data_IF_012447998345
#
_entry.id   IF_012447998345
#
_cell.length_a   1.000
_cell.length_b   1.000
_cell.length_c   1.000
_cell.angle_alpha   90.00
_cell.angle_beta   90.00
_cell.angle_gamma   90.00
#
_symmetry.space_group_name_H-M   'P 1'
#
loop_
_entity.id
_entity.type
_entity.pdbx_description
1 polymer ?
#
# COMPACT_ATOMS: atom_id res chain seq x y z
N UNK A 1 9.36 16.97 21.70
CA UNK A 1 8.32 15.96 21.40
C UNK A 1 7.45 16.73 20.58
N UNK A 2 7.40 16.17 19.47
CA UNK A 2 6.11 16.28 18.60
C UNK A 2 5.08 15.23 18.65
N UNK A 3 3.97 15.93 19.29
CA UNK A 3 2.63 15.09 19.60
C UNK A 3 2.34 14.62 18.02
N UNK A 4 2.25 13.05 17.57
CA UNK A 4 1.65 12.66 16.57
C UNK A 4 0.28 12.63 16.41
N UNK A 5 -0.17 13.65 15.33
CA UNK A 5 -1.58 13.69 15.01
C UNK A 5 -2.11 12.54 14.40
N UNK A 6 -3.03 12.10 14.61
CA UNK A 6 -3.67 11.02 14.15
C UNK A 6 -5.16 11.75 13.07
N UNK A 7 -4.95 11.17 12.01
CA UNK A 7 -6.24 11.74 11.05
C UNK A 7 -7.18 10.60 10.89
N UNK A 8 -8.52 10.96 11.14
CA UNK A 8 -9.77 10.01 10.68
C UNK A 8 -10.54 11.09 9.42
N UNK A 9 -10.51 9.81 8.74
CA UNK A 9 -11.43 9.97 7.27
C UNK A 9 -12.61 10.42 7.99
N UNK A 10 -13.70 11.65 7.67
CA UNK A 10 -15.18 11.71 7.75
C UNK A 10 -15.84 10.73 6.45
N UNK A 11 -17.02 10.81 6.81
CA UNK A 11 -17.92 10.10 5.29
C UNK A 11 -17.76 10.41 4.17
N UNK A 12 -17.15 11.98 3.99
CA UNK A 12 -17.27 12.64 2.88
C UNK A 12 -15.84 12.14 2.02
N UNK A 13 -14.87 11.42 2.86
CA UNK A 13 -13.50 11.34 2.44
C UNK A 13 -12.22 12.66 2.52
N UNK A 14 -12.77 13.71 3.48
CA UNK A 14 -11.87 14.33 3.80
C UNK A 14 -11.11 13.94 5.28
N UNK A 15 -10.21 14.35 5.04
CA UNK A 15 -9.09 13.93 6.52
C UNK A 15 -9.10 14.96 7.84
N UNK A 16 -9.59 14.59 8.95
CA UNK A 16 -9.29 15.79 10.08
C UNK A 16 -8.54 15.07 11.08
N UNK A 17 -7.73 16.00 11.77
CA UNK A 17 -6.61 15.22 13.02
C UNK A 17 -7.76 14.62 14.25
N UNK A 18 -7.72 13.72 15.01
CA UNK A 18 -8.06 13.26 15.90
C UNK A 18 -6.72 13.46 16.91
N UNK A 19 -7.73 14.23 18.23
CA UNK A 19 -6.50 15.03 19.40
C UNK A 19 -6.42 13.31 20.59
N UNK A 20 -6.95 12.33 20.44
CA UNK A 20 -6.57 11.05 21.17
C UNK A 20 -5.65 9.95 20.49
N UNK A 21 -4.42 9.95 21.57
CA UNK A 21 -3.55 8.98 21.07
C UNK A 21 -3.20 7.80 20.93
N UNK A 22 -3.00 7.96 19.54
CA UNK A 22 -2.16 6.35 19.10
C UNK A 22 -0.76 6.41 18.97
N UNK A 23 0.06 6.52 20.31
CA UNK A 23 1.22 5.82 20.51
C UNK A 23 1.34 3.74 20.23
N UNK A 24 2.13 3.98 18.88
CA UNK A 24 2.39 2.49 18.72
C UNK A 24 2.85 1.84 17.69
N UNK A 25 2.43 2.80 16.09
CA UNK A 25 3.14 1.71 15.03
C UNK A 25 4.52 2.31 14.77
N UNK A 26 5.38 3.86 14.93
CA UNK A 26 6.47 4.06 14.15
C UNK A 26 7.36 3.08 15.60
N UNK A 27 7.13 3.06 16.97
CA UNK A 27 8.60 2.83 17.42
C UNK A 27 8.48 1.17 17.28
N UNK A 28 8.18 0.27 16.27
CA UNK A 28 8.26 -1.07 16.52
C UNK A 28 9.28 -1.05 15.31
N UNK A 29 9.03 -0.89 14.37
CA UNK A 29 9.51 -1.11 13.04
C UNK A 29 11.23 -0.23 13.26
N UNK A 30 11.16 1.00 14.30
CA UNK A 30 12.66 2.10 13.76
C UNK A 30 13.76 1.61 14.72
N UNK A 31 13.89 0.08 15.67
CA UNK A 31 14.77 0.01 16.60
C UNK A 31 15.57 -0.93 16.25
N UNK A 32 15.79 -1.59 14.66
CA UNK A 32 16.26 -2.50 14.37
C UNK A 32 17.54 -2.29 13.04
N UNK A 33 17.36 -0.78 13.57
CA UNK A 33 18.54 -0.38 12.13
C UNK A 33 19.24 0.78 12.84
N UNK A 34 20.04 1.19 13.65
CA UNK A 34 21.40 1.75 14.19
C UNK A 34 22.27 0.62 14.25
N UNK A 35 23.51 0.98 12.94
CA UNK A 35 24.54 1.14 12.69
C UNK A 35 24.63 1.09 11.24
N UNK A 36 25.37 2.08 10.52
CA UNK A 36 26.35 2.68 9.94
C UNK A 36 25.76 3.75 9.21
N UNK A 37 26.58 5.13 8.90
CA UNK A 37 26.80 6.35 8.90
C UNK A 37 27.20 6.75 7.55
N UNK A 38 26.35 7.35 6.79
CA UNK A 38 27.10 8.57 5.70
C UNK A 38 26.71 7.69 4.21
N UNK A 39 26.01 7.91 3.45
CA UNK A 39 26.02 8.52 2.47
C UNK A 39 24.30 9.52 2.18
N UNK A 40 24.83 11.10 2.56
CA UNK A 40 24.06 11.73 2.34
C UNK A 40 23.95 11.84 0.59
N UNK A 41 22.87 11.51 0.01
CA UNK A 41 22.29 11.57 -1.09
C UNK A 41 21.69 12.70 -1.77
N UNK A 42 21.92 13.89 -1.78
CA UNK A 42 21.14 15.48 -2.19
C UNK A 42 20.39 14.83 -3.70
N UNK A 43 18.96 14.65 -3.38
CA UNK A 43 18.43 14.77 -4.84
C UNK A 43 18.10 16.52 -5.33
N UNK A 44 19.05 16.72 -6.26
CA UNK A 44 19.18 18.16 -6.93
C UNK A 44 17.78 17.42 -8.13
N UNK A 45 17.04 18.56 -8.47
CA UNK A 45 16.20 18.48 -9.86
C UNK A 45 16.86 18.16 -10.85
N UNK A 46 16.15 17.77 -11.57
CA UNK A 46 16.13 17.42 -13.05
C UNK A 46 16.84 15.85 -13.46
N UNK A 47 15.91 15.40 -13.55
CA UNK A 47 16.11 14.24 -15.01
C UNK A 47 17.07 12.76 -14.31
N UNK A 48 16.46 11.92 -14.20
CA UNK A 48 16.99 10.62 -13.80
C UNK A 48 15.66 9.49 -13.81
N UNK A 49 14.99 9.34 -14.96
CA UNK A 49 14.74 7.97 -14.74
C UNK A 49 16.09 6.73 -14.82
N UNK A 50 16.38 6.36 -13.65
CA UNK A 50 16.98 5.42 -13.57
C UNK A 50 16.81 3.96 -14.13
N UNK A 51 17.07 3.79 -16.01
CA UNK A 51 17.63 3.03 -16.59
C UNK A 51 17.97 1.62 -16.05
N UNK A 52 17.87 1.32 -14.63
CA UNK A 52 18.31 0.20 -14.04
C UNK A 52 17.19 -0.69 -13.61
N UNK A 53 15.67 -0.04 -14.05
CA UNK A 53 14.38 -0.60 -14.03
C UNK A 53 13.79 -1.55 -15.38
N UNK A 54 15.11 -1.56 -15.73
CA UNK A 54 15.31 -2.61 -17.01
C UNK A 54 15.42 -4.31 -16.55
N UNK A 55 13.84 -4.99 -16.56
CA UNK A 55 13.88 -6.11 -17.26
C UNK A 55 14.81 -7.05 -15.75
N UNK A 56 14.30 -6.79 -15.15
CA UNK A 56 14.47 -8.17 -13.71
C UNK A 56 13.29 -9.04 -14.10
N UNK A 57 13.44 -10.63 -13.97
CA UNK A 57 12.72 -11.16 -14.39
C UNK A 57 11.25 -11.65 -13.86
N UNK A 58 10.03 -11.56 -14.30
CA UNK A 58 8.79 -11.18 -13.95
C UNK A 58 8.46 -12.33 -12.38
N UNK A 59 8.21 -11.56 -11.75
CA UNK A 59 8.17 -12.33 -10.32
C UNK A 59 7.30 -13.61 -10.68
N UNK A 60 7.89 -14.62 -9.79
CA UNK A 60 7.35 -16.15 -9.37
C UNK A 60 5.94 -16.08 -9.73
N UNK A 61 5.40 -16.62 -10.37
CA UNK A 61 3.78 -16.48 -10.17
C UNK A 61 3.12 -16.98 -8.72
N UNK A 62 2.74 -16.22 -8.24
CA UNK A 62 1.77 -16.72 -6.89
C UNK A 62 0.87 -18.12 -7.21
N UNK A 63 0.18 -18.65 -6.14
CA UNK A 63 -1.25 -19.39 -5.96
C UNK A 63 -2.23 -18.48 -6.48
N UNK A 64 -2.58 -19.11 -7.62
CA UNK A 64 -3.84 -18.41 -8.56
C UNK A 64 -4.80 -18.56 -7.59
N UNK A 65 -5.32 -17.14 -7.62
CA UNK A 65 -6.58 -16.83 -6.15
C UNK A 65 -7.59 -17.72 -6.80
N UNK A 66 -8.42 -18.02 -5.52
CA UNK A 66 -9.55 -18.67 -6.18
C UNK A 66 -10.76 -17.75 -6.41
N UNK A 67 -11.67 -18.59 -7.40
CA UNK A 67 -12.08 -17.43 -8.50
C UNK A 67 -13.16 -16.93 -7.86
N UNK A 68 -14.20 -17.14 -6.50
CA UNK A 68 -14.39 -16.14 -5.48
C UNK A 68 -13.48 -14.75 -5.05
N UNK A 69 -12.50 -14.94 -4.81
CA UNK A 69 -11.69 -14.04 -4.20
C UNK A 69 -11.28 -12.99 -5.64
N UNK A 70 -11.09 -13.54 -6.59
CA UNK A 70 -10.87 -12.59 -7.74
C UNK A 70 -11.86 -12.09 -8.16
N UNK A 71 -13.16 -12.31 -8.41
CA UNK A 71 -14.22 -11.95 -8.52
C UNK A 71 -14.56 -10.88 -7.78
N UNK A 72 -14.21 -10.67 -6.26
CA UNK A 72 -14.57 -9.77 -5.48
C UNK A 72 -13.71 -8.78 -5.24
N UNK A 73 -12.18 -9.32 -5.36
CA UNK A 73 -11.11 -8.14 -6.07
C UNK A 73 -11.61 -7.50 -7.25
N UNK A 74 -12.30 -7.62 -7.91
CA UNK A 74 -12.31 -7.01 -9.51
C UNK A 74 -13.36 -6.22 -9.16
N UNK A 75 -14.85 -6.72 -8.45
CA UNK A 75 -16.13 -6.03 -7.91
C UNK A 75 -15.31 -5.05 -6.99
N UNK A 76 -14.19 -4.76 -6.45
CA UNK A 76 -14.37 -3.96 -5.38
C UNK A 76 -13.43 -2.82 -6.00
N UNK A 77 -12.36 -3.47 -6.76
CA UNK A 77 -11.69 -2.59 -7.99
C UNK A 77 -12.77 -1.85 -8.31
N UNK A 78 -14.01 -2.29 -9.33
CA UNK A 78 -14.86 -1.64 -9.84
C UNK A 78 -15.49 -0.29 -8.97
N UNK A 79 -15.80 -1.00 -7.72
CA UNK A 79 -17.02 0.06 -7.27
C UNK A 79 -16.00 1.12 -7.17
N UNK A 80 -14.26 1.67 -6.82
CA UNK A 80 -13.71 2.50 -6.89
C UNK A 80 -13.20 3.49 -8.24
N UNK A 81 -13.27 2.62 -9.39
CA UNK A 81 -12.64 3.36 -10.77
C UNK A 81 -13.03 4.53 -10.85
N UNK A 82 -14.10 5.31 -10.42
CA UNK A 82 -13.79 6.93 -10.36
C UNK A 82 -13.61 7.47 -9.35
N UNK A 83 -12.69 6.98 -8.69
CA UNK A 83 -12.34 7.66 -7.22
C UNK A 83 -11.45 8.63 -7.76
N UNK A 84 -10.94 10.04 -7.24
CA UNK A 84 -10.52 11.44 -7.70
C UNK A 84 -9.09 10.80 -7.51
N UNK A 85 -8.76 10.61 -6.55
CA UNK A 85 -7.50 9.81 -5.94
C UNK A 85 -6.54 9.12 -7.12
N UNK A 86 -6.78 8.30 -8.51
CA UNK A 86 -6.92 7.38 -9.46
C UNK A 86 -6.06 8.71 -10.34
N UNK A 87 -6.71 9.80 -10.53
CA UNK A 87 -6.70 10.69 -11.72
C UNK A 87 -5.28 11.13 -10.86
N UNK A 88 -5.23 11.68 -9.67
CA UNK A 88 -4.33 12.44 -9.21
C UNK A 88 -2.91 11.84 -9.39
N UNK A 89 -3.01 10.36 -9.61
CA UNK A 89 -2.32 9.43 -9.40
C UNK A 89 -1.80 9.12 -10.79
N UNK A 90 -2.37 9.70 -11.51
CA UNK A 90 -2.03 9.71 -13.36
C UNK A 90 -2.43 7.38 -13.25
N UNK A 91 -3.49 7.10 -12.34
CA UNK A 91 -4.15 5.59 -12.70
C UNK A 91 -5.06 5.96 -13.68
N UNK A 92 -5.27 4.97 -14.66
CA UNK A 92 -6.44 4.49 -15.73
C UNK A 92 -7.57 3.54 -14.51
N UNK A 93 -8.56 3.48 -14.93
CA UNK A 93 -9.41 2.03 -14.42
C UNK A 93 -8.72 0.69 -14.25
N UNK A 94 -8.34 0.53 -15.59
CA UNK A 94 -7.57 -0.57 -15.97
C UNK A 94 -6.43 -0.43 -14.89
N UNK A 95 -5.33 0.26 -14.70
CA UNK A 95 -4.27 0.55 -13.94
C UNK A 95 -4.43 0.40 -12.63
N UNK A 96 -5.66 0.58 -11.60
CA UNK A 96 -6.58 0.56 -10.89
C UNK A 96 -6.55 -0.89 -10.42
N UNK A 97 -7.19 -1.57 -11.23
CA UNK A 97 -7.28 -2.88 -11.14
C UNK A 97 -6.51 -3.73 -10.90
N UNK A 98 -5.33 -3.58 -11.79
CA UNK A 98 -4.20 -4.50 -11.47
C UNK A 98 -3.45 -4.07 -10.42
N UNK A 99 -3.03 -2.42 -10.00
CA UNK A 99 -2.61 -2.23 -9.14
C UNK A 99 -3.02 -2.58 -7.82
N UNK A 100 -4.60 -2.72 -7.53
CA UNK A 100 -5.24 -3.11 -6.25
C UNK A 100 -4.73 -4.76 -6.20
N UNK A 101 -5.14 -5.59 -7.06
CA UNK A 101 -4.86 -6.57 -7.42
C UNK A 101 -3.34 -7.41 -7.23
N UNK A 102 -2.54 -6.51 -7.61
CA UNK A 102 -1.43 -6.78 -7.24
C UNK A 102 -0.69 -6.90 -5.74
N UNK A 103 -1.36 -5.33 -4.87
CA UNK A 103 -0.94 -4.91 -3.79
C UNK A 103 -1.56 -6.53 -2.94
N UNK A 104 -2.98 -7.04 -3.19
CA UNK A 104 -3.24 -8.11 -2.61
C UNK A 104 -2.25 -9.65 -2.53
N UNK A 105 -2.24 -9.79 -3.76
CA UNK A 105 -1.02 -10.40 -3.93
C UNK A 105 0.29 -10.57 -3.22
N UNK A 106 0.77 -9.23 -3.14
CA UNK A 106 2.02 -9.56 -2.45
C UNK A 106 1.34 -9.99 -0.88
N UNK A 107 0.13 -8.65 -0.60
CA UNK A 107 0.20 -8.91 1.02
C UNK A 107 -0.05 -9.79 1.82
N UNK A 108 -1.02 -10.87 0.97
CA UNK A 108 -1.37 -12.69 1.41
C UNK A 108 -1.33 -13.08 0.64
N UNK A 109 -0.77 -13.58 -0.41
CA UNK A 109 -0.77 -14.05 -1.70
C UNK A 109 -2.30 -14.77 -1.88
N UNK A 110 -3.04 -14.17 -1.82
CA UNK A 110 -4.72 -13.99 -1.83
C UNK A 110 -5.46 -15.32 -0.65
N UNK A 111 -4.61 -15.14 0.76
CA UNK A 111 -5.14 -16.00 1.53
C UNK A 111 -5.42 -15.11 1.91
N UNK A 112 -7.24 -15.43 2.60
CA UNK A 112 -8.11 -14.90 3.46
C UNK A 112 -8.07 -14.83 4.97
N UNK A 113 -6.87 -15.61 5.11
CA UNK A 113 -6.78 -16.22 6.83
C UNK A 113 -5.32 -16.16 6.82
N UNK A 114 -4.89 -15.17 6.29
CA UNK A 114 -3.45 -14.43 6.57
C UNK A 114 -3.36 -13.67 7.86
N UNK A 115 -2.57 -13.56 8.35
CA UNK A 115 -2.21 -13.51 9.59
C UNK A 115 -0.21 -13.25 9.94
N UNK A 116 -0.26 -11.88 9.67
CA UNK A 116 1.49 -11.71 9.60
C UNK A 116 1.59 -11.48 11.76
N UNK A 117 3.56 -11.80 11.56
CA UNK A 117 3.46 -12.12 12.75
C UNK A 117 3.48 -10.38 13.67
N UNK A 118 3.31 -9.72 13.27
CA UNK A 118 2.56 -8.41 13.52
C UNK A 118 1.29 -7.69 13.78
N UNK A 119 1.09 -9.06 13.38
CA UNK A 119 -0.79 -9.03 13.64
C UNK A 119 -1.65 -8.51 12.26
N UNK A 120 -1.09 -8.46 11.46
CA UNK A 120 -1.66 -7.85 10.31
C UNK A 120 -2.69 -8.76 9.73
N UNK A 121 -4.18 -8.58 9.12
CA UNK A 121 -5.25 -9.61 9.07
C UNK A 121 -5.79 -9.52 7.46
N UNK A 122 -5.83 -10.82 7.21
CA UNK A 122 -6.46 -11.17 5.75
C UNK A 122 -6.19 -10.41 4.61
N UNK A 123 -6.94 -10.74 3.19
CA UNK A 123 -6.65 -10.48 2.25
C UNK A 123 -5.78 -9.26 1.97
N UNK A 124 -5.79 -8.09 2.68
CA UNK A 124 -5.22 -6.95 2.57
C UNK A 124 -3.96 -6.71 3.67
N UNK A 125 -3.65 -7.38 4.61
CA UNK A 125 -2.97 -7.33 5.88
C UNK A 125 -2.96 -5.92 6.36
N UNK A 126 -4.31 -5.79 6.47
CA UNK A 126 -5.32 -4.50 7.59
C UNK A 126 -4.46 -4.91 8.90
N UNK A 127 -3.76 -3.74 9.42
CA UNK A 127 -3.92 -3.54 11.34
C UNK A 127 -5.02 -3.68 11.51
N UNK A 128 -5.03 -4.21 12.57
CA UNK A 128 -6.60 -4.05 13.54
C UNK A 128 -7.09 -2.92 13.88
N UNK A 129 -6.05 -1.85 14.34
CA UNK A 129 -6.55 -0.11 14.24
C UNK A 129 -6.65 0.17 13.48
N UNK A 130 -6.06 -0.13 12.23
CA UNK A 130 -6.63 0.91 10.72
C UNK A 130 -8.21 0.11 10.35
N UNK A 131 -8.61 -1.26 10.38
CA UNK A 131 -9.79 -1.95 10.30
C UNK A 131 -10.84 -1.11 11.36
N UNK A 132 -10.44 -0.42 12.85
CA UNK A 132 -11.41 0.07 13.17
C UNK A 132 -11.43 1.08 12.63
N UNK A 133 -10.87 2.13 12.19
CA UNK A 133 -10.28 3.38 11.57
C UNK A 133 -11.65 3.48 10.66
N UNK A 134 -11.26 2.18 9.53
CA UNK A 134 -12.10 2.57 8.43
C UNK A 134 -13.13 1.37 8.67
N UNK A 135 -14.00 1.37 9.96
CA UNK A 135 -15.16 0.41 9.98
C UNK A 135 -15.39 -0.76 9.63
N UNK A 136 -14.49 -1.22 9.76
CA UNK A 136 -14.26 -2.82 8.84
C UNK A 136 -14.03 -4.26 9.64
N UNK A 137 -14.75 -5.30 9.64
CA UNK A 137 -14.00 -7.09 10.42
C UNK A 137 -12.95 -6.84 9.66
N UNK A 138 -11.23 -7.18 9.70
CA UNK A 138 -10.67 -7.52 8.95
C UNK A 138 -10.51 -8.93 8.97
N UNK A 139 -11.42 -9.79 9.94
CA UNK A 139 -11.91 -11.30 9.49
C UNK A 139 -12.72 -11.96 8.42
N UNK A 140 -13.75 -10.32 8.16
CA UNK A 140 -14.43 -10.38 7.41
C UNK A 140 -14.09 -10.27 5.96
N UNK A 141 -13.53 -10.87 4.70
CA UNK A 141 -12.36 -11.02 4.21
C UNK A 141 -12.89 -10.44 2.74
N UNK A 142 -14.49 -10.03 2.51
CA UNK A 142 -14.88 -8.68 1.81
C UNK A 142 -14.83 -7.99 2.35
N UNK A 143 -15.47 -7.71 3.56
CA UNK A 143 -14.79 -5.98 4.62
C UNK A 143 -13.36 -5.53 4.13
N UNK A 144 -12.16 -6.79 4.56
CA UNK A 144 -11.09 -6.58 4.63
C UNK A 144 -10.99 -6.02 2.90
N UNK A 145 -11.21 -6.61 1.75
CA UNK A 145 -10.82 -6.22 0.68
C UNK A 145 -11.52 -4.71 0.65
N UNK A 146 -12.75 -4.11 0.75
CA UNK A 146 -13.11 -3.10 1.25
C UNK A 146 -12.22 -2.18 1.75
N UNK A 147 -11.90 -1.92 3.01
CA UNK A 147 -11.07 -1.23 3.76
C UNK A 147 -9.49 -1.09 2.79
N UNK A 148 -8.92 -2.25 2.75
CA UNK A 148 -7.76 -1.84 2.12
C UNK A 148 -7.99 -1.69 1.20
N UNK A 149 -9.10 -1.47 -0.17
CA UNK A 149 -9.31 -0.42 -0.62
C UNK A 149 -8.95 1.16 -1.15
N UNK A 150 -9.77 1.01 0.20
CA UNK A 150 -10.26 2.68 0.72
C UNK A 150 -8.84 2.90 0.96
N UNK A 151 -8.07 2.37 2.11
CA UNK A 151 -6.94 2.59 2.28
C UNK A 151 -5.93 3.22 1.49
N UNK A 152 -5.92 2.38 0.34
CA UNK A 152 -4.68 2.37 -0.61
C UNK A 152 -5.35 3.49 -1.32
N UNK A 153 -6.18 3.99 -1.50
CA UNK A 153 -7.01 5.27 -2.31
C UNK A 153 -6.54 6.19 -1.34
N UNK A 154 -6.67 6.18 0.20
CA UNK A 154 -6.23 7.49 0.95
C UNK A 154 -5.08 7.70 0.17
N UNK A 155 -3.94 6.67 0.37
CA UNK A 155 -2.44 6.77 0.24
C UNK A 155 -2.26 7.65 -0.80
N UNK A 156 -2.76 7.07 -2.07
CA UNK A 156 -3.31 7.60 -3.23
C UNK A 156 -2.97 8.86 -3.84
N UNK A 157 -4.24 9.20 -2.90
CA UNK A 157 -5.02 10.73 -2.74
C UNK A 157 -3.89 11.92 -1.96
N UNK A 158 -3.30 11.28 -0.78
CA UNK A 158 -2.09 12.06 -0.26
C UNK A 158 -0.92 11.82 -1.09
N UNK A 159 -0.34 11.17 -1.68
CA UNK A 159 1.09 11.17 -2.40
C UNK A 159 1.16 11.26 -3.45
N UNK A 160 0.34 11.28 -4.30
CA UNK A 160 -0.17 11.04 -5.80
C UNK A 160 0.64 10.69 -6.38
N UNK A 161 1.22 9.55 -6.19
CA UNK A 161 2.27 8.57 -6.62
C UNK A 161 1.91 7.52 -6.25
N UNK A 162 1.84 6.51 -7.35
CA UNK A 162 1.86 4.91 -6.81
C UNK A 162 2.89 4.17 -5.76
N UNK A 163 3.83 4.59 -6.07
CA UNK A 163 5.21 3.98 -5.12
C UNK A 163 4.87 4.74 -3.73
N UNK A 164 4.86 5.80 -3.61
CA UNK A 164 4.80 6.26 -2.30
C UNK A 164 3.69 5.93 -1.73
N UNK A 165 2.34 5.63 -2.22
CA UNK A 165 1.40 5.03 -1.73
C UNK A 165 1.21 3.30 -1.10
N UNK A 166 2.30 2.70 -2.29
CA UNK A 166 2.45 1.41 -1.66
C UNK A 166 3.49 1.61 -0.57
N UNK A 167 4.32 2.64 -0.19
CA UNK A 167 5.41 2.88 0.97
C UNK A 167 4.98 2.96 1.94
N UNK A 168 3.35 3.79 1.81
CA UNK A 168 2.59 4.45 2.89
C UNK A 168 1.58 3.44 3.24
N UNK A 169 1.06 2.89 2.62
CA UNK A 169 0.23 1.30 2.61
C UNK A 169 1.15 0.43 3.90
N UNK A 170 2.70 0.20 3.53
CA UNK A 170 3.56 -0.98 4.21
C UNK A 170 3.89 -0.09 5.44
N UNK A 171 4.32 1.05 5.66
CA UNK A 171 5.22 1.43 6.59
C UNK A 171 4.77 2.64 7.03
N UNK A 172 3.44 2.89 7.05
CA UNK A 172 2.42 4.16 7.39
C UNK A 172 2.65 5.44 6.61
N UNK A 173 1.94 6.32 6.19
CA UNK A 173 2.05 7.62 5.65
C UNK A 173 2.71 8.58 6.55
N UNK A 174 2.80 8.42 7.87
CA UNK A 174 3.67 9.54 8.32
C UNK A 174 5.35 8.86 8.50
N UNK A 175 5.72 7.96 8.00
CA UNK A 175 7.03 7.31 7.80
C UNK A 175 7.66 7.86 5.79
N UNK A 176 6.75 8.05 5.15
CA UNK A 176 6.83 8.41 4.07
C UNK A 176 6.87 9.89 3.92
N UNK A 177 5.72 10.32 4.54
CA UNK A 177 5.87 11.84 5.07
C UNK A 177 7.49 12.56 5.77
N UNK A 178 7.94 12.06 6.94
CA UNK A 178 9.13 12.58 7.38
C UNK A 178 10.38 12.07 6.59
N UNK A 179 10.32 10.86 5.51
CA UNK A 179 11.57 10.98 4.70
C UNK A 179 11.40 11.33 3.72
N UNK A 180 10.20 12.20 3.74
CA UNK A 180 10.08 12.78 2.04
C UNK A 180 9.84 12.06 0.88
N UNK A 181 10.11 10.36 1.31
CA UNK A 181 9.84 9.57 -0.09
C UNK A 181 9.70 8.34 0.84
N UNK A 182 10.32 6.87 -0.19
CA UNK A 182 10.32 5.45 0.10
C UNK A 182 11.22 5.42 1.13
N UNK A 183 10.95 5.38 2.87
CA UNK A 183 11.66 4.86 4.03
C UNK A 183 13.12 4.36 3.64
N UNK A 184 13.96 4.13 4.32
CA UNK A 184 15.02 3.58 4.04
C UNK A 184 14.89 1.97 4.50
N UNK A 185 13.19 1.18 4.57
CA UNK A 185 13.44 0.13 5.36
C UNK A 185 13.16 -0.67 4.31
N UNK A 186 14.00 -2.26 4.48
CA UNK A 186 14.28 -2.90 3.32
C UNK A 186 12.68 -3.78 2.85
N UNK A 187 12.05 -4.04 4.17
CA UNK A 187 10.66 -4.74 3.97
C UNK A 187 9.99 -3.68 2.77
N UNK A 188 9.51 -2.17 3.48
CA UNK A 188 8.93 -0.99 2.72
C UNK A 188 9.31 -1.30 0.86
N UNK A 189 10.60 -0.58 1.05
CA UNK A 189 11.38 -1.34 -0.72
C UNK A 189 10.98 -2.37 -1.37
N UNK A 190 11.32 -3.20 -0.25
CA UNK A 190 10.70 -4.73 -1.36
C UNK A 190 9.28 -4.77 -1.30
N UNK A 191 8.88 -4.48 -0.79
CA UNK A 191 7.06 -4.21 -0.40
C UNK A 191 6.71 -3.28 -2.34
N UNK A 192 7.18 -2.21 -2.32
CA UNK A 192 7.02 -1.43 -3.32
C UNK A 192 7.46 -2.34 -4.59
N UNK A 193 8.68 -2.85 -4.35
CA UNK A 193 9.28 -3.34 -5.87
C UNK A 193 8.73 -4.81 -6.10
N UNK A 194 8.07 -5.54 -5.37
CA UNK A 194 7.07 -6.51 -5.64
C UNK A 194 5.80 -6.56 -5.84
N UNK A 195 5.23 -4.99 -5.55
CA UNK A 195 3.72 -4.85 -6.17
C UNK A 195 4.05 -4.48 -8.04
N UNK A 196 4.79 -3.88 -7.86
CA UNK A 196 5.12 -3.13 -9.25
C UNK A 196 5.81 -4.38 -10.04
N UNK A 197 6.52 -5.08 -9.96
CA UNK A 197 6.82 -6.04 -10.77
C UNK A 197 5.47 -7.69 -10.84
N UNK A 198 4.56 -7.13 -10.05
CA UNK A 198 3.20 -7.88 -9.95
C UNK A 198 2.42 -6.97 -10.95
N UNK A 199 1.99 -6.24 -10.72
CA UNK A 199 1.57 -5.28 -11.72
C UNK A 199 1.88 -5.20 -13.50
N UNK A 200 3.29 -5.00 -13.57
CA UNK A 200 4.34 -5.18 -14.72
C UNK A 200 3.63 -6.84 -15.64
N UNK A 201 3.49 -8.03 -14.35
CA UNK A 201 3.09 -9.34 -14.97
C UNK A 201 1.80 -9.25 -15.25
N UNK A 202 1.09 -8.77 -14.33
CA UNK A 202 -0.43 -9.15 -14.97
C UNK A 202 -0.56 -8.17 -16.18
N UNK A 203 0.12 -7.16 -16.52
CA UNK A 203 -0.33 -6.24 -17.67
C UNK A 203 0.27 -7.21 -18.90
N UNK A 204 1.18 -8.10 -18.71
CA UNK A 204 1.69 -8.64 -19.57
C UNK A 204 0.94 -10.03 -20.35
N UNK A 205 0.67 -10.78 -19.17
CA UNK A 205 -1.04 -11.54 -19.53
C UNK A 205 -1.84 -11.31 -20.08
N UNK A 206 -2.07 -9.48 -20.23
CA UNK A 206 -3.58 -9.22 -20.73
C UNK A 206 -3.44 -8.99 -22.21
N UNK A 207 -2.14 -8.66 -22.11
CA UNK A 207 -1.91 -8.51 -23.74
C UNK A 207 -1.59 -9.55 -24.57
N UNK A 208 -1.73 -10.89 -24.11
CA UNK A 208 -1.32 -12.10 -24.85
C UNK A 208 -2.43 -12.66 -25.07
#
# INVERSE_FOLDING_TARGET
VADGLVMVMGPDGTLAASSEGGRGFSRRYGEAAQEDSRSVLLFGREEMIPEALEAKAPAPRGRAPAPEILAEIEATALRYAGHDALRHAGLSASDWLLFYQANIEVESGYNPRATSPVGALGLGQLMPATAAILDVDPHDWRQNLDGSARYLLAQLGRFRSPELALAAYNAGPEAVTDYGGIPPYQETQGHVRKVLSVVARLKGDISQ
#
